data_IF_723416800869
#
_entry.id   IF_723416800869
#
_cell.length_a   1.000
_cell.length_b   1.000
_cell.length_c   1.000
_cell.angle_alpha   90.00
_cell.angle_beta   90.00
_cell.angle_gamma   90.00
#
_symmetry.space_group_name_H-M   'P 1'
#
loop_
_entity.id
_entity.type
_entity.pdbx_description
1 polymer ?
#
# COMPACT_ATOMS: atom_id res chain seq x y z
N UNK A 1 -31.21 17.83 -3.90
CA UNK A 1 -30.19 18.65 -3.44
C UNK A 1 -29.30 18.50 -2.81
N UNK A 2 -29.22 17.69 -1.90
CA UNK A 2 -27.86 16.40 -0.86
C UNK A 2 -27.61 15.46 -1.48
N UNK A 3 -28.24 14.82 -2.52
CA UNK A 3 -27.49 13.99 -3.54
C UNK A 3 -26.86 14.57 -4.87
N UNK A 4 -26.79 15.59 -5.32
CA UNK A 4 -26.60 15.97 -6.13
C UNK A 4 -24.80 16.67 -5.24
N UNK A 5 -25.13 17.15 -4.28
CA UNK A 5 -23.65 17.57 -3.47
C UNK A 5 -23.03 16.56 -2.61
N UNK A 6 -23.21 15.37 -2.64
CA UNK A 6 -22.66 14.53 -2.46
C UNK A 6 -21.58 13.83 -3.38
N UNK A 7 -22.60 13.89 -4.79
CA UNK A 7 -21.57 13.61 -5.68
C UNK A 7 -20.65 14.70 -6.68
N UNK A 8 -21.12 15.66 -6.42
CA UNK A 8 -20.13 16.80 -6.73
C UNK A 8 -19.20 16.39 -5.33
N UNK A 9 -18.67 16.24 -4.51
CA UNK A 9 -17.80 16.33 -3.34
C UNK A 9 -17.30 15.34 -3.24
N UNK A 10 -17.78 13.68 -3.74
CA UNK A 10 -17.39 12.71 -3.69
C UNK A 10 -16.40 12.28 -5.37
N UNK A 11 -16.68 13.32 -6.71
CA UNK A 11 -16.32 13.13 -7.81
C UNK A 11 -14.91 14.07 -7.22
N UNK A 12 -14.96 15.34 -6.47
CA UNK A 12 -13.94 16.12 -5.85
C UNK A 12 -12.85 14.99 -5.71
N UNK A 13 -13.30 14.31 -4.38
CA UNK A 13 -12.42 13.53 -3.68
C UNK A 13 -11.89 12.45 -4.57
N UNK A 14 -12.33 12.11 -5.43
CA UNK A 14 -11.95 11.10 -6.29
C UNK A 14 -10.39 11.59 -7.47
N UNK A 15 -10.95 12.38 -7.68
CA UNK A 15 -10.13 13.21 -8.86
C UNK A 15 -8.87 14.33 -7.79
N UNK A 16 -8.64 14.58 -6.44
CA UNK A 16 -7.56 15.30 -5.63
C UNK A 16 -7.23 14.03 -5.54
N UNK A 17 -7.80 12.99 -5.05
CA UNK A 17 -7.07 11.57 -4.22
C UNK A 17 -6.14 10.87 -5.39
N UNK A 18 -6.74 10.96 -6.54
CA UNK A 18 -5.94 10.37 -7.53
C UNK A 18 -4.95 11.26 -8.00
N UNK A 19 -4.77 12.03 -8.21
CA UNK A 19 -3.64 13.66 -8.36
C UNK A 19 -2.58 13.22 -7.81
N UNK A 20 -3.22 13.31 -6.25
CA UNK A 20 -1.99 12.93 -5.47
C UNK A 20 -1.25 11.47 -5.27
N UNK A 21 -1.85 10.73 -5.36
CA UNK A 21 -1.11 9.52 -5.66
C UNK A 21 -0.85 9.28 -6.96
N UNK A 22 -0.98 9.72 -8.03
CA UNK A 22 0.05 9.85 -9.50
C UNK A 22 0.91 10.45 -9.33
N UNK A 23 1.13 11.65 -8.25
CA UNK A 23 2.18 12.92 -8.13
C UNK A 23 3.03 11.76 -7.59
N UNK A 24 2.77 11.22 -6.23
CA UNK A 24 3.33 10.53 -5.21
C UNK A 24 3.83 9.72 -6.10
N UNK A 25 3.68 8.83 -6.55
CA UNK A 25 3.97 7.84 -7.46
C UNK A 25 4.91 7.98 -8.42
N UNK A 26 4.90 9.02 -8.86
CA UNK A 26 5.76 9.38 -10.22
C UNK A 26 7.16 10.02 -9.68
N UNK A 27 6.98 11.08 -8.02
CA UNK A 27 8.41 11.22 -7.46
C UNK A 27 8.55 10.15 -6.50
N UNK A 28 7.85 9.19 -6.24
CA UNK A 28 8.36 7.76 -5.58
C UNK A 28 9.64 7.26 -6.73
N UNK A 29 9.42 7.13 -7.90
CA UNK A 29 10.00 6.71 -8.66
C UNK A 29 11.73 7.57 -9.05
N UNK A 30 11.38 8.69 -9.05
CA UNK A 30 12.61 9.58 -8.95
C UNK A 30 13.67 9.34 -7.63
N UNK A 31 12.80 9.75 -6.30
CA UNK A 31 13.16 9.43 -5.09
C UNK A 31 14.20 8.57 -5.25
N UNK A 32 13.60 6.90 -5.65
CA UNK A 32 14.05 5.93 -5.90
C UNK A 32 15.47 5.73 -6.45
N UNK A 33 15.08 5.98 -8.12
CA UNK A 33 16.62 6.38 -8.62
C UNK A 33 17.59 7.13 -7.75
N UNK A 34 17.07 8.53 -7.11
CA UNK A 34 18.43 9.26 -6.74
C UNK A 34 19.12 8.61 -5.46
N UNK A 35 18.30 7.75 -4.37
CA UNK A 35 18.44 7.25 -3.06
C UNK A 35 19.52 6.08 -3.59
N UNK A 36 18.85 5.05 -4.28
CA UNK A 36 19.99 4.30 -4.55
C UNK A 36 21.13 4.56 -5.27
N UNK A 37 21.52 5.80 -5.69
CA UNK A 37 22.16 6.23 -6.67
C UNK A 37 23.05 6.83 -5.30
N UNK A 38 22.72 7.49 -4.30
CA UNK A 38 23.59 7.24 -3.15
C UNK A 38 24.14 6.42 -2.44
N UNK A 39 23.14 5.64 -2.22
CA UNK A 39 23.59 4.39 -1.35
C UNK A 39 24.71 3.66 -2.55
N UNK A 40 25.00 4.09 -3.80
CA UNK A 40 26.02 3.29 -4.91
C UNK A 40 27.02 4.20 -4.87
N UNK A 41 26.74 5.60 -4.32
CA UNK A 41 28.20 6.56 -4.50
C UNK A 41 28.13 7.15 -5.67
N UNK A 42 26.93 7.19 -6.48
CA UNK A 42 26.41 8.03 -7.88
C UNK A 42 25.39 8.62 -7.77
N UNK A 43 25.63 10.12 -8.63
CA UNK A 43 24.47 10.48 -8.92
C UNK A 43 23.57 10.22 -9.53
N UNK A 44 21.64 10.46 -8.79
CA UNK A 44 20.85 9.89 -9.49
C UNK A 44 20.19 10.92 -11.11
N UNK A 45 19.13 10.95 -11.14
CA UNK A 45 18.91 11.77 -12.40
C UNK A 45 19.03 13.23 -11.95
N UNK A 46 19.64 14.12 -12.50
CA UNK A 46 19.70 15.52 -12.10
C UNK A 46 20.00 16.66 -13.07
N UNK A 47 19.71 16.02 -14.65
CA UNK A 47 19.55 16.91 -15.81
C UNK A 47 18.39 17.92 -16.22
N UNK A 48 17.34 16.83 -16.14
CA UNK A 48 15.99 17.54 -16.50
C UNK A 48 15.17 18.45 -15.53
N UNK A 49 14.96 19.21 -16.04
CA UNK A 49 14.87 20.69 -15.08
C UNK A 49 15.60 20.58 -13.94
N UNK A 50 14.87 21.89 -12.48
CA UNK A 50 16.03 22.25 -11.64
C UNK A 50 16.29 20.97 -11.19
N UNK A 51 17.50 20.50 -10.87
CA UNK A 51 18.05 19.51 -10.11
C UNK A 51 17.24 17.93 -10.17
N UNK A 52 16.67 18.09 -11.75
CA UNK A 52 16.26 17.10 -12.23
C UNK A 52 14.59 16.24 -11.69
N UNK A 53 13.85 17.45 -11.25
CA UNK A 53 12.82 17.35 -10.80
C UNK A 53 11.68 17.16 -11.65
N UNK A 54 12.29 17.53 -13.25
CA UNK A 54 11.20 16.94 -14.47
C UNK A 54 11.17 15.91 -14.42
N UNK A 55 12.26 14.89 -13.92
CA UNK A 55 12.32 13.59 -14.95
C UNK A 55 11.32 12.72 -14.79
N UNK A 56 10.24 12.27 -13.75
CA UNK A 56 8.93 11.92 -13.80
C UNK A 56 8.31 12.31 -15.24
N UNK A 57 7.96 13.39 -15.77
CA UNK A 57 7.43 13.75 -16.66
C UNK A 57 8.45 13.67 -17.89
N UNK A 58 9.19 13.63 -18.32
CA UNK A 58 10.22 13.02 -19.11
C UNK A 58 9.97 11.92 -19.61
N UNK A 59 9.98 10.80 -18.16
CA UNK A 59 9.97 9.23 -18.32
C UNK A 59 8.21 9.16 -19.03
N UNK A 60 7.19 9.92 -18.43
CA UNK A 60 5.88 10.00 -18.96
C UNK A 60 5.43 9.80 -20.49
N UNK A 61 6.62 11.09 -21.03
CA UNK A 61 6.84 11.33 -22.24
C UNK A 61 7.23 10.66 -23.27
N UNK A 62 7.86 9.44 -22.67
CA UNK A 62 9.12 8.89 -23.50
C UNK A 62 8.15 7.36 -23.42
N UNK A 63 7.89 7.26 -22.91
CA UNK A 63 6.11 6.07 -22.87
C UNK A 63 5.31 6.25 -23.71
N UNK A 64 4.98 7.64 -23.87
CA UNK A 64 3.62 7.80 -24.67
C UNK A 64 4.38 7.75 -26.25
N UNK A 65 5.50 8.13 -26.17
CA UNK A 65 6.37 8.40 -28.22
C UNK A 65 7.52 6.70 -27.92
N UNK A 66 7.10 6.35 -27.20
CA UNK A 66 7.95 4.90 -27.47
C UNK A 66 6.77 4.14 -28.16
N UNK A 67 7.48 3.22 -29.56
CA UNK A 67 6.93 2.29 -30.21
C UNK A 67 6.20 1.21 -29.48
N UNK A 68 4.88 0.96 -29.74
CA UNK A 68 4.02 -0.21 -28.96
C UNK A 68 3.81 -1.47 -30.17
N UNK A 69 4.73 -2.49 -29.03
CA UNK A 69 5.20 -3.31 -30.11
C UNK A 69 4.01 -4.86 -29.60
N UNK A 70 3.43 -5.25 -30.19
CA UNK A 70 2.45 -6.86 -30.07
C UNK A 70 2.73 -7.95 -30.57
N UNK A 71 3.36 -8.66 -29.89
CA UNK A 71 3.58 -10.57 -29.96
C UNK A 71 2.41 -10.89 -31.38
N UNK A 72 2.98 -11.01 -32.46
CA UNK A 72 1.71 -11.78 -33.51
C UNK A 72 1.05 -13.34 -32.92
N UNK A 73 1.79 -13.82 -32.21
CA UNK A 73 0.72 -14.81 -31.59
C UNK A 73 0.56 -14.71 -30.19
N UNK A 74 0.55 -13.70 -29.77
CA UNK A 74 -0.18 -13.27 -28.90
C UNK A 74 -1.96 -13.05 -28.80
N UNK A 75 -2.37 -13.51 -27.44
CA UNK A 75 -3.84 -13.67 -27.51
C UNK A 75 -4.73 -11.80 -27.00
N UNK A 76 -4.37 -11.25 -28.08
CA UNK A 76 -4.94 -9.61 -28.23
C UNK A 76 -5.48 -8.98 -26.97
N UNK A 77 -6.95 -9.40 -26.83
CA UNK A 77 -7.87 -9.27 -25.81
C UNK A 77 -7.02 -9.33 -24.75
N UNK A 78 -6.76 -10.60 -24.30
CA UNK A 78 -6.17 -10.65 -22.63
C UNK A 78 -4.95 -10.01 -22.54
N UNK A 79 -4.46 -9.79 -23.74
CA UNK A 79 -3.22 -9.01 -23.62
C UNK A 79 -3.02 -7.37 -23.22
N UNK A 80 -4.19 -6.93 -23.84
CA UNK A 80 -4.33 -5.42 -23.79
C UNK A 80 -4.97 -5.40 -22.07
N UNK A 81 -6.18 -6.68 -21.71
CA UNK A 81 -6.83 -6.67 -20.34
C UNK A 81 -5.69 -6.98 -19.29
N UNK A 82 -4.95 -7.56 -19.14
CA UNK A 82 -4.40 -8.17 -18.36
C UNK A 82 -3.84 -6.61 -17.64
N UNK A 83 -2.99 -5.41 -17.99
CA UNK A 83 -2.28 -4.17 -17.58
C UNK A 83 -3.57 -3.62 -17.20
N UNK A 84 -4.77 -3.35 -18.10
CA UNK A 84 -6.06 -2.92 -17.03
C UNK A 84 -6.58 -3.20 -15.76
N UNK A 85 -6.48 -4.35 -15.29
CA UNK A 85 -6.76 -5.30 -14.21
C UNK A 85 -5.96 -4.72 -13.36
N UNK A 86 -4.86 -5.01 -13.57
CA UNK A 86 -3.51 -5.10 -12.45
C UNK A 86 -3.96 -3.44 -11.97
N UNK A 87 -3.34 -2.43 -12.93
CA UNK A 87 -3.66 -1.15 -13.06
C UNK A 87 -4.71 -0.73 -12.15
N UNK A 88 -6.21 -0.77 -12.65
CA UNK A 88 -7.45 -0.83 -11.94
C UNK A 88 -7.62 -0.91 -10.89
N UNK A 89 -7.60 -2.08 -10.36
CA UNK A 89 -7.04 -2.96 -9.21
C UNK A 89 -6.20 -1.69 -7.98
N UNK A 90 -5.22 -1.50 -8.29
CA UNK A 90 -4.32 -0.45 -7.55
C UNK A 90 -4.98 0.57 -7.24
N UNK A 91 -5.42 1.15 -8.33
CA UNK A 91 -5.87 2.41 -8.05
C UNK A 91 -7.43 2.42 -7.31
N UNK A 92 -8.34 1.22 -7.66
CA UNK A 92 -9.42 1.08 -6.93
C UNK A 92 -9.70 1.22 -5.31
N UNK A 93 -8.26 0.77 -4.65
CA UNK A 93 -7.99 0.21 -3.47
C UNK A 93 -7.65 1.85 -3.01
N UNK A 94 -7.37 3.15 -3.74
CA UNK A 94 -7.01 4.14 -2.65
C UNK A 94 -8.59 4.99 -2.21
N UNK A 95 -9.57 4.62 -2.84
CA UNK A 95 -10.73 5.14 -2.56
C UNK A 95 -10.98 5.11 -1.23
N UNK A 96 -10.55 4.26 -0.30
CA UNK A 96 -11.41 4.19 0.94
C UNK A 96 -10.26 4.22 1.94
N UNK A 97 -9.21 4.91 1.80
CA UNK A 97 -7.99 5.47 2.74
C UNK A 97 -8.49 6.96 3.83
N UNK A 98 -8.09 6.89 4.88
CA UNK A 98 -8.80 8.13 5.68
C UNK A 98 -7.14 8.89 5.27
N UNK A 99 -7.48 9.91 4.89
CA UNK A 99 -5.95 10.94 4.58
C UNK A 99 -6.31 11.81 6.42
N UNK A 100 -7.36 11.77 6.45
CA UNK A 100 -7.13 12.89 7.53
C UNK A 100 -8.63 12.70 8.38
N UNK A 101 -8.72 13.69 9.86
CA UNK A 101 -9.67 14.13 10.01
C UNK A 101 -10.64 14.77 9.19
N UNK A 102 -12.64 14.75 9.72
CA UNK A 102 -13.08 15.79 8.66
C UNK A 102 -12.18 17.16 9.05
N UNK A 103 -12.83 18.03 8.43
CA UNK A 103 -12.29 19.19 8.30
C UNK A 103 -13.03 20.39 8.81
N UNK A 104 -13.52 20.79 9.69
CA UNK A 104 -14.56 21.66 10.06
C UNK A 104 -14.38 22.87 9.58
N UNK A 105 -14.62 23.64 8.52
CA UNK A 105 -14.79 25.19 8.02
C UNK A 105 -15.32 26.07 8.36
N UNK A 106 -14.52 27.00 9.01
CA UNK A 106 -15.50 28.25 9.84
C UNK A 106 -16.34 28.98 9.04
N UNK A 107 -16.86 28.59 7.67
CA UNK A 107 -17.32 29.33 6.63
C UNK A 107 -18.25 28.19 6.51
N UNK A 108 -19.51 28.22 5.74
CA UNK A 108 -20.64 27.25 4.97
C UNK A 108 -19.94 27.81 3.05
N UNK A 109 -19.21 26.78 2.65
CA UNK A 109 -19.08 26.67 1.45
C UNK A 109 -20.60 26.60 0.63
N UNK A 110 -21.34 27.40 -0.11
CA UNK A 110 -21.89 26.86 -1.08
C UNK A 110 -21.92 25.60 -1.75
N UNK A 111 -23.06 24.48 -1.92
CA UNK A 111 -22.55 23.13 -2.50
C UNK A 111 -21.57 22.42 -1.82
N UNK A 112 -21.19 22.69 -0.72
CA UNK A 112 -19.57 21.65 0.03
C UNK A 112 -20.25 21.79 1.14
N UNK A 113 -20.82 22.63 1.90
CA UNK A 113 -21.25 23.00 3.11
C UNK A 113 -19.90 23.44 4.28
N UNK A 114 -20.25 22.60 5.38
CA UNK A 114 -19.22 22.92 7.02
C UNK A 114 -18.00 22.03 7.07
N UNK A 115 -18.13 21.06 6.56
CA UNK A 115 -17.23 20.29 6.90
C UNK A 115 -17.06 19.29 5.34
N UNK A 116 -15.33 19.18 5.53
CA UNK A 116 -14.87 18.22 4.27
C UNK A 116 -14.16 17.47 4.82
N UNK A 117 -14.99 15.89 4.32
CA UNK A 117 -14.35 14.49 4.39
C UNK A 117 -13.55 14.44 3.75
N UNK A 118 -12.11 13.95 4.68
CA UNK A 118 -10.76 13.42 4.26
C UNK A 118 -10.56 12.10 3.99
N UNK A 119 -12.18 11.62 3.88
CA UNK A 119 -11.70 10.33 3.30
C UNK A 119 -12.95 10.25 1.91
N UNK A 120 -12.56 9.61 0.55
CA UNK A 120 -13.11 9.41 -0.37
C UNK A 120 -14.84 9.27 -0.05
N UNK A 121 -14.43 7.70 0.22
CA UNK A 121 -16.08 6.95 0.54
C UNK A 121 -15.50 6.23 1.42
N UNK A 122 -16.22 6.31 2.48
CA UNK A 122 -16.93 5.30 3.47
C UNK A 122 -17.78 4.66 3.62
N UNK A 123 -16.86 2.87 4.02
CA UNK A 123 -17.08 1.89 3.88
C UNK A 123 -17.10 1.53 5.70
N UNK A 124 -18.37 0.59 5.66
CA UNK A 124 -18.06 0.22 7.35
C UNK A 124 -16.96 -1.19 7.39
N UNK A 125 -17.02 -2.61 5.92
CA UNK A 125 -15.64 -3.08 5.51
C UNK A 125 -14.64 -2.78 4.55
N UNK A 126 -14.43 -1.56 4.73
CA UNK A 126 -13.11 -1.14 3.73
C UNK A 126 -12.10 -1.90 3.94
N UNK A 127 -11.39 -2.20 5.04
CA UNK A 127 -10.56 -3.28 5.28
C UNK A 127 -10.49 -4.48 4.47
N UNK A 128 -11.86 -5.10 4.46
CA UNK A 128 -12.44 -6.44 3.25
C UNK A 128 -12.15 -5.53 2.10
N UNK A 129 -12.86 -4.86 1.33
CA UNK A 129 -12.56 -3.98 0.16
C UNK A 129 -11.45 -3.53 -0.03
N UNK A 130 -10.53 -3.34 0.74
CA UNK A 130 -9.08 -3.11 0.02
C UNK A 130 -8.21 -4.31 -0.27
N UNK A 131 -8.34 -5.87 0.79
CA UNK A 131 -8.11 -6.89 0.87
C UNK A 131 -8.56 -7.66 -0.71
N UNK A 132 -9.48 -7.49 -0.90
CA UNK A 132 -10.76 -8.19 -2.39
C UNK A 132 -10.13 -7.23 -3.40
N UNK A 133 -9.84 -5.89 -3.73
CA UNK A 133 -9.28 -5.36 -4.78
C UNK A 133 -8.24 -5.76 -5.24
N UNK A 134 -7.02 -5.82 -3.95
CA UNK A 134 -5.98 -6.15 -4.22
C UNK A 134 -5.51 -7.56 -4.86
N UNK A 135 -5.96 -8.28 -4.66
CA UNK A 135 -6.36 -9.85 -4.96
C UNK A 135 -6.50 -9.61 -6.21
N UNK A 136 -7.59 -9.34 -6.82
CA UNK A 136 -7.80 -8.95 -8.31
C UNK A 136 -6.83 -8.28 -9.12
N UNK A 137 -5.96 -7.80 -8.54
CA UNK A 137 -4.73 -7.58 -9.23
C UNK A 137 -3.39 -8.56 -9.94
N UNK A 138 -3.73 -9.62 -8.74
CA UNK A 138 -3.03 -10.85 -9.42
C UNK A 138 -3.36 -11.64 -10.80
N UNK A 139 -4.69 -11.72 -10.58
CA UNK A 139 -5.14 -11.66 -12.22
C UNK A 139 -4.67 -11.53 -13.67
N UNK A 140 -4.37 -9.95 -13.18
CA UNK A 140 -3.74 -8.90 -14.02
C UNK A 140 -2.32 -9.86 -14.33
N UNK A 141 -1.44 -10.07 -13.51
CA UNK A 141 -0.05 -10.92 -13.75
C UNK A 141 -0.11 -12.20 -14.48
N UNK A 142 -0.75 -13.12 -13.98
CA UNK A 142 -1.04 -14.04 -14.39
C UNK A 142 -1.55 -14.62 -15.83
N UNK A 143 -2.45 -13.38 -16.35
CA UNK A 143 -3.02 -13.14 -17.99
C UNK A 143 -2.35 -12.77 -18.45
N UNK A 144 -1.14 -11.72 -17.83
CA UNK A 144 -0.38 -11.38 -18.89
C UNK A 144 0.86 -12.17 -19.33
N UNK A 145 1.58 -12.86 -18.35
CA UNK A 145 2.19 -13.78 -18.19
C UNK A 145 1.41 -14.87 -19.60
N UNK A 146 0.25 -15.41 -19.27
CA UNK A 146 -0.31 -16.06 -20.20
C UNK A 146 -0.69 -15.60 -21.70
N UNK A 147 -1.16 -14.44 -21.71
CA UNK A 147 -1.32 -13.94 -23.39
C UNK A 147 -0.18 -13.69 -24.04
N UNK A 148 1.03 -13.76 -23.24
CA UNK A 148 2.22 -12.94 -24.16
C UNK A 148 2.86 -14.53 -25.11
N UNK A 149 2.19 -15.58 -25.01
CA UNK A 149 2.33 -16.67 -25.64
C UNK A 149 3.96 -17.14 -25.54
N UNK A 150 4.57 -16.39 -24.67
CA UNK A 150 6.62 -17.06 -24.59
C UNK A 150 6.62 -18.24 -23.08
N UNK A 151 7.27 -18.85 -23.25
CA UNK A 151 7.02 -19.80 -22.26
C UNK A 151 8.16 -18.96 -21.00
N UNK A 152 8.95 -18.12 -21.02
CA UNK A 152 9.37 -17.08 -20.09
C UNK A 152 8.76 -16.44 -19.33
N UNK A 153 7.44 -15.91 -20.21
CA UNK A 153 6.73 -14.65 -19.56
C UNK A 153 5.34 -15.50 -18.95
N UNK A 154 5.23 -16.96 -19.37
CA UNK A 154 4.49 -18.02 -18.55
C UNK A 154 4.92 -18.41 -17.39
N UNK A 155 5.98 -18.81 -17.06
CA UNK A 155 7.05 -19.18 -15.84
C UNK A 155 7.23 -17.97 -15.22
N UNK A 156 7.37 -16.97 -15.30
CA UNK A 156 7.23 -15.18 -14.88
C UNK A 156 6.07 -15.09 -14.06
N UNK A 157 5.04 -15.21 -14.65
CA UNK A 157 3.92 -15.27 -14.52
C UNK A 157 2.63 -15.82 -13.15
N UNK A 158 3.29 -17.52 -13.86
CA UNK A 158 3.47 -18.10 -12.59
C UNK A 158 3.88 -18.43 -11.15
N UNK A 159 4.94 -17.98 -11.17
CA UNK A 159 5.72 -17.84 -10.08
C UNK A 159 5.54 -16.42 -9.61
N UNK A 160 4.97 -15.79 -10.17
CA UNK A 160 4.98 -14.03 -9.42
C UNK A 160 3.51 -13.96 -8.57
N UNK A 161 2.37 -15.05 -9.31
CA UNK A 161 0.87 -15.03 -8.92
C UNK A 161 0.85 -16.27 -7.76
N UNK A 162 1.62 -17.20 -7.86
CA UNK A 162 1.79 -18.09 -6.57
C UNK A 162 2.70 -17.57 -5.08
N UNK A 163 3.34 -16.51 -5.41
CA UNK A 163 3.87 -15.56 -4.94
C UNK A 163 3.03 -15.35 -3.59
N UNK A 164 2.37 -13.98 -4.78
CA UNK A 164 1.29 -13.12 -4.33
C UNK A 164 0.29 -13.82 -3.30
N UNK A 165 -0.77 -14.90 -4.18
CA UNK A 165 -1.56 -15.54 -3.39
C UNK A 165 -1.10 -16.22 -1.93
N UNK A 166 0.56 -16.63 -1.90
CA UNK A 166 0.45 -17.19 -0.75
C UNK A 166 1.17 -16.27 0.43
N UNK A 167 1.75 -14.89 0.31
CA UNK A 167 1.80 -14.28 1.07
C UNK A 167 0.68 -12.97 1.31
N UNK A 168 -0.56 -13.02 0.51
CA UNK A 168 -1.70 -12.15 0.83
C UNK A 168 -2.51 -13.11 2.08
N UNK A 169 -2.29 -14.60 1.53
CA UNK A 169 -2.98 -15.44 3.12
C UNK A 169 -2.12 -14.71 4.25
N UNK A 170 -0.90 -14.85 4.48
CA UNK A 170 0.39 -14.43 5.47
C UNK A 170 -0.27 -12.88 5.96
N UNK A 171 -0.04 -11.65 4.97
CA UNK A 171 -1.08 -10.41 5.27
C UNK A 171 -2.03 -10.61 5.96
N UNK A 172 -3.11 -11.01 5.12
CA UNK A 172 -4.51 -11.31 6.33
C UNK A 172 -4.06 -11.92 7.32
N UNK A 173 -3.56 -12.53 7.55
CA UNK A 173 -3.70 -13.39 8.98
C UNK A 173 -3.01 -12.33 9.87
N UNK A 174 -2.11 -11.57 9.25
CA UNK A 174 -1.52 -11.04 10.11
C UNK A 174 -2.13 -9.71 10.79
N UNK A 175 -3.14 -8.88 9.75
CA UNK A 175 -4.19 -8.15 10.10
C UNK A 175 -5.68 -9.04 11.27
N UNK A 176 -5.61 -9.74 11.48
CA UNK A 176 -6.78 -10.26 12.13
C UNK A 176 -7.07 -9.69 13.87
N UNK A 177 -4.91 -10.25 14.25
CA UNK A 177 -4.88 -9.57 15.16
C UNK A 177 -5.36 -8.09 15.45
N UNK A 178 -5.32 -7.18 14.80
CA UNK A 178 -5.92 -5.65 14.72
C UNK A 178 -7.43 -5.55 14.78
N UNK A 179 -8.13 -6.51 14.10
CA UNK A 179 -9.47 -6.75 13.52
C UNK A 179 -10.07 -7.46 14.96
N UNK A 180 -9.44 -8.32 15.45
CA UNK A 180 -9.81 -8.25 17.16
C UNK A 180 -9.95 -7.67 18.04
N UNK A 181 -9.32 -6.71 17.92
CA UNK A 181 -9.00 -6.28 19.00
C UNK A 181 -9.92 -4.31 18.85
N UNK A 182 -10.11 -4.21 17.75
CA UNK A 182 -10.82 -2.96 17.26
C UNK A 182 -12.48 -3.87 17.26
N UNK A 183 -12.78 -4.62 16.83
CA UNK A 183 -14.05 -5.49 16.68
C UNK A 183 -14.81 -4.23 15.82
N UNK A 184 -13.99 -4.06 14.49
CA UNK A 184 -14.92 -3.22 13.10
C UNK A 184 -13.28 -2.91 12.31
N UNK A 185 -14.02 -3.21 11.00
CA UNK A 185 -13.44 -3.27 9.63
C UNK A 185 -13.81 -1.78 9.13
N UNK A 186 -13.75 -0.70 9.74
CA UNK A 186 -14.08 0.89 9.46
C UNK A 186 -12.71 1.15 9.47
N UNK A 187 -11.92 1.40 8.31
CA UNK A 187 -10.46 2.07 8.68
C UNK A 187 -10.44 3.17 9.81
N UNK A 188 -11.54 3.80 9.16
CA UNK A 188 -11.63 5.16 10.31
C UNK A 188 -11.65 4.99 11.52
N UNK A 189 -12.54 4.53 11.85
CA UNK A 189 -12.86 3.80 13.37
C UNK A 189 -11.78 3.38 14.04
N UNK A 190 -10.74 2.46 13.07
CA UNK A 190 -9.65 1.19 13.51
C UNK A 190 -8.70 2.82 13.83
N UNK A 191 -8.43 3.98 12.94
CA UNK A 191 -7.28 5.25 13.24
C UNK A 191 -7.93 5.50 14.85
N UNK A 192 -9.34 6.36 14.97
CA UNK A 192 -9.86 7.11 15.86
C UNK A 192 -9.30 6.23 17.53
N UNK A 193 -9.60 4.75 17.61
CA UNK A 193 -9.32 3.68 18.34
C UNK A 193 -7.83 3.96 18.77
N UNK A 194 -6.98 4.27 18.15
CA UNK A 194 -5.37 4.22 18.27
C UNK A 194 -5.03 5.97 18.74
N UNK A 195 -6.22 6.84 18.95
CA UNK A 195 -5.48 7.86 19.61
C UNK A 195 -5.59 8.01 20.99
N UNK A 196 -3.89 8.10 21.26
CA UNK A 196 -3.16 7.77 22.72
C UNK A 196 -2.79 8.87 22.88
N UNK A 197 -2.23 9.25 23.76
CA UNK A 197 -1.58 10.80 24.31
C UNK A 197 -0.63 11.10 23.30
N UNK A 198 -0.65 12.39 22.68
CA UNK A 198 0.05 12.92 21.91
C UNK A 198 0.12 12.24 20.51
N UNK A 199 -0.95 11.64 20.39
CA UNK A 199 -1.17 10.60 19.37
C UNK A 199 -0.12 9.54 18.76
N UNK A 200 0.51 8.97 19.96
CA UNK A 200 1.87 7.85 19.47
C UNK A 200 1.15 7.01 20.22
N UNK A 201 0.95 7.00 21.81
CA UNK A 201 1.21 6.34 22.46
C UNK A 201 -0.07 5.07 22.58
N UNK A 202 -1.09 5.22 21.45
CA UNK A 202 -2.25 4.66 21.22
C UNK A 202 -1.96 3.31 20.02
N UNK A 203 -0.85 3.68 19.03
CA UNK A 203 -0.76 2.95 18.43
C UNK A 203 -0.37 0.91 18.44
N UNK A 204 -1.13 0.70 17.62
CA UNK A 204 -1.22 -0.76 17.60
C UNK A 204 0.12 -1.80 17.79
N UNK A 205 1.17 -1.46 16.81
CA UNK A 205 2.63 -1.40 16.63
C UNK A 205 3.72 -1.91 18.18
N UNK A 206 3.10 -0.63 19.41
CA UNK A 206 3.79 -1.14 20.16
C UNK A 206 3.17 -1.70 21.45
N UNK A 207 1.95 -1.62 21.19
CA UNK A 207 1.23 -2.39 22.49
C UNK A 207 0.66 -3.60 22.02
N UNK A 208 0.08 -3.96 21.19
CA UNK A 208 -0.89 -4.52 21.01
C UNK A 208 -0.60 -5.89 19.60
N UNK A 209 -0.19 -5.32 19.06
CA UNK A 209 0.40 -6.32 17.72
C UNK A 209 1.74 -5.86 16.81
N UNK A 210 2.67 -6.14 17.70
CA UNK A 210 4.02 -5.65 17.12
C UNK A 210 4.95 -6.85 16.75
N UNK A 211 3.76 -8.56 16.78
CA UNK A 211 4.54 -9.68 16.44
C UNK A 211 3.08 -9.85 14.57
N UNK A 212 2.10 -8.93 15.33
CA UNK A 212 1.21 -8.89 13.65
C UNK A 212 1.88 -7.94 12.72
N UNK A 213 2.39 -6.88 13.05
CA UNK A 213 2.94 -5.75 12.38
C UNK A 213 4.06 -6.37 11.54
N UNK A 214 5.18 -7.08 12.09
CA UNK A 214 6.36 -7.75 11.61
C UNK A 214 5.84 -8.60 10.22
N UNK A 215 5.23 -9.62 10.53
CA UNK A 215 4.09 -10.84 9.59
C UNK A 215 3.55 -9.67 8.31
N UNK A 216 2.68 -8.80 8.93
CA UNK A 216 2.25 -7.72 8.02
C UNK A 216 3.15 -7.43 7.05
N UNK A 217 4.14 -6.36 7.23
CA UNK A 217 5.73 -6.25 7.04
C UNK A 217 6.40 -7.08 5.72
N UNK A 218 6.44 -8.24 6.52
CA UNK A 218 7.57 -9.25 5.06
C UNK A 218 6.33 -9.46 4.20
N UNK A 219 4.96 -9.67 4.73
CA UNK A 219 4.27 -10.28 3.36
C UNK A 219 3.94 -8.95 2.68
N UNK A 220 3.98 -7.91 3.17
CA UNK A 220 3.70 -6.53 2.10
C UNK A 220 4.56 -6.23 1.18
N UNK A 221 5.93 -6.40 1.56
CA UNK A 221 6.82 -6.73 0.54
C UNK A 221 6.91 -7.73 -0.47
N UNK A 222 6.88 -8.89 0.45
CA UNK A 222 5.89 -9.84 -0.75
C UNK A 222 5.68 -9.35 -1.85
N UNK A 223 4.22 -9.24 -1.22
CA UNK A 223 3.13 -8.88 -2.47
C UNK A 223 3.43 -8.11 -3.36
N UNK A 224 4.53 -7.01 -2.83
CA UNK A 224 4.23 -5.77 -3.88
C UNK A 224 5.82 -6.77 -5.02
N UNK A 225 6.29 -7.49 -4.61
CA UNK A 225 6.97 -7.90 -5.60
C UNK A 225 8.41 -7.44 -5.56
N UNK A 226 8.77 -6.67 -4.27
CA UNK A 226 9.84 -5.94 -4.09
C UNK A 226 10.93 -6.42 -3.91
N UNK A 227 12.73 -6.36 -4.12
CA UNK A 227 13.44 -6.81 -3.37
C UNK A 227 13.28 -6.81 -1.60
N UNK A 228 13.56 -7.95 -0.96
CA UNK A 228 14.39 -8.97 -1.30
C UNK A 228 13.40 -10.25 -2.49
N UNK A 229 12.09 -9.89 -2.53
CA UNK A 229 11.11 -11.15 -2.78
C UNK A 229 11.04 -10.73 -4.47
N UNK A 230 11.72 -10.25 -5.21
CA UNK A 230 11.77 -10.01 -6.72
C UNK A 230 11.78 -11.12 -7.53
N UNK A 231 11.13 -11.44 -7.20
CA UNK A 231 11.10 -13.01 -8.29
C UNK A 231 10.68 -12.94 -9.52
N UNK A 232 9.61 -12.35 -9.64
CA UNK A 232 8.88 -11.52 -11.50
C UNK A 232 9.81 -11.59 -12.26
N UNK A 233 10.34 -10.34 -11.47
CA UNK A 233 11.57 -9.69 -12.40
C UNK A 233 12.98 -10.04 -12.82
N UNK A 234 13.04 -11.10 -12.30
CA UNK A 234 14.54 -12.10 -12.43
C UNK A 234 15.24 -11.92 -13.75
N UNK A 235 16.27 -10.87 -13.57
CA UNK A 235 17.10 -10.74 -15.38
C UNK A 235 17.53 -11.73 -15.64
N UNK A 236 18.00 -12.68 -14.28
CA UNK A 236 19.18 -13.35 -14.44
C UNK A 236 18.79 -15.08 -14.67
N UNK A 237 17.41 -15.10 -14.45
CA UNK A 237 16.67 -16.54 -14.39
C UNK A 237 15.74 -16.78 -15.98
N UNK A 238 14.75 -15.50 -15.82
CA UNK A 238 13.61 -15.27 -16.14
C UNK A 238 13.98 -14.26 -17.47
N UNK A 239 14.45 -13.46 -18.10
CA UNK A 239 14.64 -12.05 -18.68
C UNK A 239 14.19 -11.26 -17.80
N UNK A 240 12.83 -10.97 -18.23
CA UNK A 240 12.17 -9.97 -17.42
C UNK A 240 10.83 -10.12 -16.90
N UNK A 241 10.70 -11.95 -17.03
CA UNK A 241 9.49 -12.27 -16.16
C UNK A 241 7.98 -12.23 -17.27
N UNK A 242 7.35 -11.71 -15.99
CA UNK A 242 5.66 -11.70 -16.76
C UNK A 242 5.05 -10.33 -17.99
N UNK A 243 6.51 -9.36 -18.12
CA UNK A 243 6.15 -8.39 -18.67
C UNK A 243 7.50 -8.24 -19.86
N UNK A 244 7.98 -9.35 -20.31
CA UNK A 244 9.33 -9.13 -21.21
C UNK A 244 8.61 -8.71 -22.39
N UNK A 245 7.00 -9.45 -22.77
CA UNK A 245 6.86 -8.81 -24.49
C UNK A 245 5.79 -7.45 -23.85
N UNK A 246 5.88 -6.57 -23.01
CA UNK A 246 4.87 -5.93 -22.77
C UNK A 246 6.16 -4.50 -23.19
N UNK A 247 5.95 -3.62 -23.92
CA UNK A 247 6.51 -2.38 -24.22
C UNK A 247 5.34 -0.89 -24.57
N UNK A 248 6.24 0.32 -23.84
CA UNK A 248 5.57 1.37 -24.22
C UNK A 248 4.34 1.73 -23.27
N UNK A 249 3.44 1.76 -23.49
CA UNK A 249 2.48 2.67 -22.17
C UNK A 249 1.70 1.36 -21.39
N UNK A 250 1.79 -0.18 -22.59
CA UNK A 250 1.27 -1.45 -21.04
C UNK A 250 2.56 -1.77 -20.54
N UNK A 251 3.52 -1.75 -21.10
CA UNK A 251 4.60 -1.53 -19.78
C UNK A 251 4.57 -0.89 -18.52
N UNK A 252 4.46 0.42 -18.73
CA UNK A 252 4.00 1.63 -17.80
C UNK A 252 2.99 1.60 -17.48
N UNK A 253 1.86 0.86 -17.08
CA UNK A 253 0.60 0.76 -16.41
C UNK A 253 0.97 -0.65 -15.72
N UNK A 254 1.75 -1.64 -15.94
CA UNK A 254 2.17 -2.52 -14.89
C UNK A 254 2.51 -1.98 -13.72
N UNK A 255 4.17 -1.40 -13.90
CA UNK A 255 5.15 -0.41 -13.33
C UNK A 255 4.44 0.82 -12.57
N UNK A 256 3.48 1.11 -13.05
CA UNK A 256 1.98 2.15 -12.28
C UNK A 256 1.34 1.14 -11.05
N UNK A 257 0.96 0.42 -11.58
CA UNK A 257 0.10 -0.72 -10.93
C UNK A 257 1.06 -1.12 -9.56
N UNK A 258 2.21 -1.70 -9.90
CA UNK A 258 3.35 -1.85 -8.50
C UNK A 258 3.63 -1.33 -7.69
N UNK A 259 4.14 0.15 -8.27
CA UNK A 259 4.16 1.44 -6.85
C UNK A 259 2.95 1.70 -6.22
N UNK A 260 1.90 1.87 -7.30
CA UNK A 260 0.45 2.24 -6.26
C UNK A 260 -0.02 1.27 -5.51
N UNK A 261 0.48 0.01 -5.31
CA UNK A 261 0.22 -1.44 -4.62
C UNK A 261 1.36 -1.07 -3.59
N UNK A 262 2.41 -0.34 -3.88
CA UNK A 262 3.36 0.16 -2.09
C UNK A 262 3.06 0.86 -1.72
N UNK A 263 2.58 2.00 -2.69
CA UNK A 263 1.64 3.22 -1.53
C UNK A 263 0.33 2.53 -1.05
N UNK A 264 -0.22 1.77 -1.66
CA UNK A 264 -1.47 1.10 -0.86
C UNK A 264 -0.92 0.16 0.56
N UNK A 265 -0.14 -0.81 0.28
CA UNK A 265 0.23 -1.34 1.41
C UNK A 265 0.48 -0.79 2.80
N UNK A 266 1.85 0.55 2.21
CA UNK A 266 2.04 1.65 3.03
C UNK A 266 0.97 2.55 3.38
N UNK A 267 -0.06 2.58 3.01
CA UNK A 267 -1.53 3.61 3.82
C UNK A 267 -1.72 2.41 4.36
N UNK A 268 -1.83 1.09 4.52
CA UNK A 268 -2.40 0.12 5.32
C UNK A 268 -1.37 -0.13 5.82
N UNK A 269 -0.50 0.08 6.83
CA UNK A 269 0.31 -0.28 7.49
C UNK A 269 0.61 0.91 8.24
N UNK A 270 0.33 2.47 8.02
CA UNK A 270 0.11 3.33 8.83
C UNK A 270 -1.36 3.75 9.70
N UNK A 271 -2.24 3.00 8.65
CA UNK A 271 -3.72 2.89 9.14
C UNK A 271 -3.73 2.10 10.08
N UNK A 272 -3.72 1.14 9.53
CA UNK A 272 -3.55 -0.45 11.23
C UNK A 272 -2.95 -0.40 12.25
N UNK A 273 -1.38 0.35 11.97
CA UNK A 273 -0.01 0.40 12.95
C UNK A 273 0.45 1.36 13.65
N UNK A 274 0.15 2.61 12.96
CA UNK A 274 0.80 3.78 13.46
C UNK A 274 -0.15 4.60 14.15
N UNK A 275 -1.44 3.97 14.02
CA UNK A 275 -2.27 5.21 14.25
C UNK A 275 -2.77 6.52 12.74
N UNK A 276 -2.92 6.17 11.64
CA UNK A 276 -3.10 6.77 10.52
C UNK A 276 -2.51 8.13 10.38
N UNK A 277 -3.89 9.38 10.26
CA UNK A 277 -3.31 11.11 10.72
C UNK A 277 -3.03 10.84 12.14
N UNK A 278 -3.07 10.13 13.33
CA UNK A 278 -3.02 10.51 14.80
C UNK A 278 -1.61 11.20 15.23
N UNK A 279 -1.47 12.81 16.09
CA UNK A 279 0.30 12.82 15.73
C UNK A 279 -0.02 13.70 17.00
N UNK A 280 1.04 14.18 17.36
CA UNK A 280 1.01 15.50 18.34
C UNK A 280 0.15 16.67 17.50
N UNK A 281 -0.54 17.33 18.40
CA UNK A 281 -1.67 18.63 18.21
C UNK A 281 -2.71 18.22 17.19
N UNK A 282 -3.12 17.39 16.22
CA UNK A 282 -3.79 16.75 15.11
C UNK A 282 -5.42 17.21 16.08
N UNK A 283 -5.60 17.15 17.33
CA UNK A 283 -6.64 17.92 17.91
C UNK A 283 -7.24 19.28 18.11
N UNK A 284 -6.12 20.27 18.02
CA UNK A 284 -5.92 21.51 17.69
C UNK A 284 -6.09 22.12 16.07
N UNK A 285 -5.48 21.14 15.32
CA UNK A 285 -5.24 21.70 13.98
C UNK A 285 -5.66 20.77 13.06
N UNK A 286 -6.87 19.90 12.95
CA UNK A 286 -6.83 18.89 12.06
C UNK A 286 -6.49 18.55 10.35
N UNK A 287 -5.84 19.90 9.89
CA UNK A 287 -5.59 19.55 8.67
C UNK A 287 -3.91 18.83 8.82
N UNK A 288 -3.11 18.65 10.45
CA UNK A 288 -1.49 18.36 10.76
C UNK A 288 -1.61 17.21 10.29
N UNK A 289 -3.03 16.34 10.71
CA UNK A 289 -3.26 15.18 10.51
C UNK A 289 -2.90 14.80 8.78
N UNK A 290 -3.06 15.24 8.09
CA UNK A 290 -3.03 14.84 6.47
C UNK A 290 -1.22 14.66 6.40
N UNK A 291 -0.35 15.88 7.04
CA UNK A 291 0.97 15.86 6.75
C UNK A 291 1.50 14.68 7.81
N UNK A 292 1.09 14.16 8.83
CA UNK A 292 1.43 13.26 9.59
C UNK A 292 0.87 11.58 8.64
N UNK A 293 0.36 11.55 8.32
CA UNK A 293 -0.26 10.17 7.13
C UNK A 293 0.85 10.10 6.42
N UNK A 294 0.74 11.33 5.26
CA UNK A 294 1.81 11.58 4.43
C UNK A 294 2.76 11.05 4.47
N UNK A 295 3.72 11.64 5.90
CA UNK A 295 4.78 11.30 6.31
C UNK A 295 5.51 10.42 6.61
N UNK A 296 4.31 9.44 7.39
CA UNK A 296 4.52 8.26 7.57
C UNK A 296 4.38 7.21 6.24
N UNK A 297 3.61 7.20 5.71
CA UNK A 297 3.87 6.75 4.21
C UNK A 297 4.93 6.90 3.19
N UNK A 298 5.42 8.04 3.49
CA UNK A 298 6.67 8.27 3.03
C UNK A 298 8.26 7.93 3.72
N UNK A 299 7.85 7.14 4.88
CA UNK A 299 8.78 6.64 5.94
C UNK A 299 8.74 5.38 5.14
N UNK A 300 8.08 4.45 5.16
CA UNK A 300 7.73 3.08 4.64
C UNK A 300 8.12 3.16 3.25
N UNK A 301 7.53 4.26 2.01
CA UNK A 301 8.50 3.93 0.85
C UNK A 301 10.12 4.43 0.45
N UNK A 302 10.77 5.19 2.15
CA UNK A 302 12.27 5.14 2.46
C UNK A 302 12.25 3.66 2.67
N UNK A 303 11.74 3.24 3.50
CA UNK A 303 12.11 1.84 3.52
C UNK A 303 12.26 0.52 2.88
N UNK A 304 11.35 0.88 1.89
CA UNK A 304 11.07 0.07 1.15
C UNK A 304 12.50 0.05 -0.33
N UNK A 305 12.92 1.74 -0.21
CA UNK A 305 13.61 2.04 -1.31
C UNK A 305 14.69 1.23 -0.83
N UNK A 306 14.97 1.59 0.95
CA UNK A 306 16.47 1.24 1.36
C UNK A 306 16.71 -0.50 1.65
N UNK A 307 15.40 -0.78 1.74
CA UNK A 307 15.72 -2.51 1.57
C UNK A 307 16.45 -3.18 0.01
N UNK A 308 15.52 -2.41 -1.07
CA UNK A 308 16.06 -2.72 -2.16
C UNK A 308 17.54 -2.19 -2.75
N UNK A 309 18.30 -1.30 -2.24
CA UNK A 309 19.44 -1.01 -1.75
C UNK A 309 20.87 -1.91 -0.81
N UNK A 310 19.89 -2.68 0.10
CA UNK A 310 21.24 -3.36 0.88
C UNK A 310 20.65 -4.92 0.75
N UNK A 311 19.72 -5.68 1.01
CA UNK A 311 19.26 -6.46 0.88
C UNK A 311 19.84 -7.44 -0.63
N UNK A 312 20.08 -9.16 -0.18
CA UNK A 312 20.22 -9.81 -1.94
C UNK A 312 18.63 -10.49 -1.71
N UNK A 313 18.81 -11.24 -3.19
CA UNK A 313 17.58 -11.26 -3.45
C UNK A 313 17.21 -13.09 -3.07
N UNK A 314 15.93 -13.59 -2.46
CA UNK A 314 15.92 -14.79 -2.34
C UNK A 314 15.19 -15.84 -3.23
N UNK A 315 16.00 -17.17 -3.28
CA UNK A 315 15.77 -18.37 -4.27
C UNK A 315 14.13 -18.76 -3.83
N UNK A 316 13.22 -18.78 -5.11
CA UNK A 316 11.81 -19.11 -4.87
C UNK A 316 11.56 -20.52 -4.34
N UNK A 317 12.25 -20.96 -3.66
CA UNK A 317 11.97 -22.44 -2.73
C UNK A 317 11.97 -21.77 -1.54
N UNK A 318 13.26 -20.95 -1.33
CA UNK A 318 13.17 -20.41 0.19
C UNK A 318 12.25 -19.77 0.38
N UNK A 319 11.56 -18.88 -0.38
CA UNK A 319 10.33 -18.28 -0.09
C UNK A 319 9.41 -18.71 0.23
N UNK A 320 9.02 -19.44 -0.79
CA UNK A 320 7.99 -20.55 -0.47
C UNK A 320 7.93 -21.33 0.66
N UNK A 321 8.88 -21.95 1.18
CA UNK A 321 9.28 -21.73 2.51
C UNK A 321 9.14 -21.20 3.73
N UNK A 322 9.62 -19.85 3.36
CA UNK A 322 9.38 -19.38 4.64
C UNK A 322 8.25 -18.61 4.74
N UNK A 323 7.56 -18.59 3.37
CA UNK A 323 6.36 -18.14 3.73
C UNK A 323 4.82 -18.69 4.41
N UNK A 324 5.17 -20.56 4.11
CA UNK A 324 4.14 -21.21 4.60
C UNK A 324 4.69 -21.87 5.89
N UNK A 325 6.11 -22.20 5.72
CA UNK A 325 6.96 -22.60 6.84
C UNK A 325 6.73 -21.86 8.82
N UNK A 326 6.98 -20.72 7.84
CA UNK A 326 7.38 -19.83 9.34
C UNK A 326 6.25 -18.49 9.53
N UNK A 327 6.07 -17.61 8.54
CA UNK A 327 4.64 -16.66 8.65
C UNK A 327 3.54 -17.11 9.05
N UNK A 328 2.85 -18.23 8.32
CA UNK A 328 1.36 -18.81 8.41
C UNK A 328 1.16 -19.09 9.63
N UNK A 329 2.58 -19.69 10.10
CA UNK A 329 2.11 -20.15 11.44
C UNK A 329 2.57 -19.28 12.53
N UNK A 330 3.47 -18.29 12.63
CA UNK A 330 3.29 -17.75 13.66
C UNK A 330 2.32 -16.39 13.48
N UNK A 331 1.57 -16.43 12.39
CA UNK A 331 0.37 -15.37 12.11
C UNK A 331 -0.54 -16.29 13.20
N UNK A 332 -0.77 -16.87 12.93
CA UNK A 332 -1.67 -18.33 13.63
C UNK A 332 -1.67 -18.16 15.09
N UNK A 333 -0.69 -18.39 15.39
CA UNK A 333 -0.06 -18.04 16.81
C UNK A 333 -0.45 -17.00 17.40
N UNK A 334 0.21 -15.66 16.75
CA UNK A 334 -0.43 -14.32 17.07
C UNK A 334 -1.66 -14.25 17.36
N UNK A 335 -2.80 -14.72 16.62
CA UNK A 335 -3.90 -14.52 16.55
C UNK A 335 -4.73 -14.98 17.94
N UNK A 336 -3.69 -16.39 18.22
CA UNK A 336 -4.50 -17.22 19.73
C UNK A 336 -4.08 -16.74 20.54
N UNK A 337 -2.76 -15.67 20.38
CA UNK A 337 -2.23 -14.91 21.52
C UNK A 337 -3.60 -13.52 22.15
N UNK A 338 -3.41 -13.33 20.99
CA UNK A 338 -4.25 -12.15 20.49
C UNK A 338 -5.79 -11.87 21.35
N UNK A 339 -6.26 -13.25 20.50
CA UNK A 339 -7.92 -13.66 21.29
C UNK A 339 -7.54 -13.98 22.79
N UNK A 340 -6.92 -14.43 23.39
CA UNK A 340 -6.52 -15.37 24.83
C UNK A 340 -6.48 -14.25 25.51
N UNK A 341 -5.71 -12.78 25.23
CA UNK A 341 -5.03 -11.58 25.76
C UNK A 341 -6.48 -10.68 26.18
N UNK A 342 -7.22 -11.02 24.58
CA UNK A 342 -8.73 -9.94 24.78
C UNK A 342 -9.87 -10.51 25.44
N UNK A 343 -9.66 -11.89 25.62
CA UNK A 343 -10.78 -12.80 26.56
C UNK A 343 -10.54 -12.43 28.02
N UNK A 344 -9.39 -12.30 28.49
CA UNK A 344 -8.77 -12.38 29.79
C UNK A 344 -8.92 -11.35 30.41
N UNK A 345 -8.93 -10.23 29.70
CA UNK A 345 -9.56 -8.73 30.29
C UNK A 345 -7.87 -7.60 30.33
N UNK A 346 -7.00 -8.43 29.98
CA UNK A 346 -5.49 -7.96 30.47
C UNK A 346 -5.57 -6.72 29.58
N UNK A 347 -5.92 -6.81 28.40
CA UNK A 347 -6.17 -5.69 27.49
C UNK A 347 -7.02 -4.50 28.41
N UNK A 348 -7.72 -4.43 28.74
CA UNK A 348 -8.47 -3.59 29.99
C UNK A 348 -7.95 -2.92 30.99
N UNK A 349 -7.59 -4.27 31.79
CA UNK A 349 -6.35 -4.08 32.67
C UNK A 349 -5.27 -3.14 32.18
N UNK A 350 -4.61 -3.41 31.57
CA UNK A 350 -3.62 -2.79 31.13
C UNK A 350 -3.76 -1.08 30.63
N UNK A 351 -5.12 -0.91 30.10
CA UNK A 351 -5.44 0.32 29.59
C UNK A 351 -5.81 1.58 30.92
N UNK A 352 -6.44 0.36 31.94
CA UNK A 352 -6.70 1.01 33.59
C UNK A 352 -5.35 1.36 34.13
N UNK A 353 -4.27 0.33 34.00
CA UNK A 353 -3.07 0.73 34.66
C UNK A 353 -2.49 1.91 34.12
N UNK A 354 -2.05 2.02 33.19
CA UNK A 354 -1.21 3.24 32.41
C UNK A 354 -2.31 4.36 32.52
N UNK A 355 -3.55 4.15 32.53
CA UNK A 355 -4.54 5.50 32.82
C UNK A 355 -4.08 5.93 34.59
N UNK A 356 -4.54 4.83 35.60
CA UNK A 356 -3.55 5.39 36.78
C UNK A 356 -2.61 5.43 36.99
N UNK A 357 -1.36 5.22 36.28
CA UNK A 357 -0.11 5.23 36.57
C UNK A 357 0.17 6.55 36.18
N UNK A 358 -0.62 7.17 34.76
CA UNK A 358 -0.15 8.18 33.82
C UNK A 358 -0.76 9.53 34.59
N UNK A 359 -2.09 9.43 35.38
CA UNK A 359 -2.95 10.18 36.05
C UNK A 359 -3.82 11.00 34.78
N UNK A 360 -4.23 10.30 33.87
CA UNK A 360 -4.59 10.79 32.47
C UNK A 360 -6.43 10.46 32.84
N UNK A 361 -7.47 10.46 33.33
CA UNK A 361 -8.39 10.41 33.67
C UNK A 361 -9.52 11.60 33.65
N UNK A 362 -9.28 12.18 32.43
CA UNK A 362 -10.35 13.37 31.94
C UNK A 362 -10.48 13.72 30.51
#
# INVERSE_FOLDING_TARGET
MEDLRYVILLTIGILVAFTVVMTMVAYTVLAERRILGFIQGRLGPNRVGPGGFLQPIADLLKFIFKEDIVPDKSTRFVYFLAPTIATTAALMSIVVYPFGPDVHLGFNIPWIGNTIPLVVAKFDVALLYVLGVTSVGVYGIALAGWSSNNKYSLMGGLRSSAQMISYELALGLGLIGVILQSGTLNLQSIVERQSGHLGITGWNLIWVQPVGFIVYLIAAIAETNRVPFDLPEAETELVAGFHTEYSAMKFALFFLAEYVNMFTVSMLATTLFLGGWNGPFVHQLPWLGIFYFLGKVVLFLFFYIWLRGTLPRFRFDQLMSFGWKFLVPLAIINIVVTATIQWSGLFDWGAKFLKTATGWGG
#
